data_IF_715074297021
#
_entry.id   IF_715074297021
#
_cell.length_a   1.000
_cell.length_b   1.000
_cell.length_c   1.000
_cell.angle_alpha   90.00
_cell.angle_beta   90.00
_cell.angle_gamma   90.00
#
_symmetry.space_group_name_H-M   'P 1'
#
loop_
_entity.id
_entity.type
_entity.pdbx_description
1 polymer ?
#
# COMPACT_ATOMS: atom_id res chain seq x y z
N UNK A 1 -43.43 -6.08 39.60
CA UNK A 1 -42.48 -6.04 38.70
C UNK A 1 -42.27 -4.79 37.53
N UNK A 2 -40.95 -3.94 38.23
CA UNK A 2 -41.00 -2.80 37.49
C UNK A 2 -40.10 -3.10 36.13
N UNK A 3 -41.05 -2.12 35.43
CA UNK A 3 -40.36 -2.18 33.58
C UNK A 3 -39.38 -2.01 33.28
N UNK A 4 -38.03 -2.21 32.37
CA UNK A 4 -36.67 -1.90 32.35
C UNK A 4 -36.94 -0.69 31.57
N UNK A 5 -36.05 0.45 31.71
CA UNK A 5 -36.41 1.67 31.14
C UNK A 5 -35.07 1.26 29.53
N UNK A 6 -35.66 1.59 28.81
CA UNK A 6 -34.50 1.06 27.82
C UNK A 6 -33.61 2.31 27.67
N UNK A 7 -32.23 1.95 27.67
CA UNK A 7 -31.00 3.15 27.90
C UNK A 7 -30.97 3.53 26.59
N UNK A 8 -31.26 5.09 26.74
CA UNK A 8 -31.28 6.37 25.67
C UNK A 8 -29.73 5.89 25.15
N UNK A 9 -29.80 5.63 23.70
CA UNK A 9 -29.31 5.85 22.60
C UNK A 9 -28.73 7.26 22.62
N UNK A 10 -27.69 7.70 23.01
CA UNK A 10 -26.99 9.24 23.05
C UNK A 10 -26.75 9.20 21.55
N UNK A 11 -27.38 10.44 21.08
CA UNK A 11 -27.12 10.87 19.71
C UNK A 11 -25.72 11.28 19.49
N UNK A 12 -24.51 10.85 18.93
CA UNK A 12 -23.73 10.99 18.48
C UNK A 12 -23.51 12.71 18.48
N UNK A 13 -22.57 13.52 19.14
CA UNK A 13 -22.59 15.00 18.56
C UNK A 13 -21.65 14.84 17.67
N UNK A 14 -20.98 15.47 17.38
CA UNK A 14 -20.14 15.94 16.04
C UNK A 14 -18.48 15.72 16.50
N UNK A 15 -18.44 16.21 17.96
CA UNK A 15 -17.87 16.32 18.81
C UNK A 15 -16.87 14.60 19.22
N UNK A 16 -18.00 14.04 19.43
CA UNK A 16 -17.61 12.52 19.75
C UNK A 16 -17.04 11.70 18.34
N UNK A 17 -17.48 12.04 17.31
CA UNK A 17 -17.00 11.79 15.84
C UNK A 17 -15.77 12.03 15.53
N UNK A 18 -15.24 13.06 15.84
CA UNK A 18 -13.96 14.08 16.07
C UNK A 18 -12.85 12.76 16.87
N UNK A 19 -13.48 12.68 17.92
CA UNK A 19 -12.58 12.29 18.86
C UNK A 19 -12.24 10.43 18.47
N UNK A 20 -13.44 9.78 18.13
CA UNK A 20 -13.33 8.41 17.39
C UNK A 20 -12.30 8.13 16.69
N UNK A 21 -12.30 9.25 15.40
CA UNK A 21 -11.59 9.34 14.56
C UNK A 21 -10.24 8.99 14.86
N UNK A 22 -9.69 10.13 15.86
CA UNK A 22 -8.68 10.49 16.10
C UNK A 22 -8.19 9.48 17.18
N UNK A 23 -8.67 8.81 17.71
CA UNK A 23 -8.16 7.61 18.49
C UNK A 23 -8.10 6.45 17.35
N UNK A 24 -9.07 6.40 16.38
CA UNK A 24 -8.66 5.01 15.59
C UNK A 24 -7.53 5.55 14.65
N UNK A 25 -7.34 6.56 13.95
CA UNK A 25 -5.79 6.75 13.75
C UNK A 25 -4.60 6.24 14.58
N UNK A 26 -4.48 7.03 15.69
CA UNK A 26 -3.37 6.69 16.56
C UNK A 26 -3.01 5.60 16.96
N UNK A 27 -4.53 4.54 17.35
CA UNK A 27 -4.11 3.67 17.61
C UNK A 27 -3.67 3.02 16.64
N UNK A 28 -4.43 2.92 15.17
CA UNK A 28 -3.66 2.41 13.89
C UNK A 28 -2.17 2.32 13.97
N UNK A 29 -1.58 4.04 14.11
CA UNK A 29 -0.11 4.16 13.36
C UNK A 29 0.54 3.79 14.67
N UNK A 30 0.21 3.39 16.49
CA UNK A 30 1.00 2.81 16.74
C UNK A 30 1.21 1.18 16.53
N UNK A 31 0.29 0.82 16.81
CA UNK A 31 0.10 -0.34 15.68
C UNK A 31 1.11 -0.86 14.63
N UNK A 32 0.87 -0.05 14.01
CA UNK A 32 1.47 -0.26 12.82
C UNK A 32 2.98 0.02 12.74
N UNK A 33 3.40 1.31 13.40
CA UNK A 33 4.83 1.52 14.16
C UNK A 33 5.43 0.18 14.91
N UNK A 34 4.59 -0.33 15.70
CA UNK A 34 4.68 -1.40 16.21
C UNK A 34 5.35 -2.89 15.78
N UNK A 35 4.69 -3.19 14.60
CA UNK A 35 4.65 -4.10 13.76
C UNK A 35 5.84 -3.92 12.81
N UNK A 36 6.00 -2.85 12.25
CA UNK A 36 7.53 -2.75 12.02
C UNK A 36 8.28 -2.56 12.34
N UNK A 37 8.61 -1.97 13.56
CA UNK A 37 9.87 -2.39 14.44
C UNK A 37 10.73 -3.65 14.95
N UNK A 38 9.38 -4.45 14.78
CA UNK A 38 9.82 -5.99 15.19
C UNK A 38 10.15 -6.69 13.94
N UNK A 39 9.57 -6.65 12.86
CA UNK A 39 10.32 -7.30 11.67
C UNK A 39 11.01 -6.40 10.21
N UNK A 40 12.16 -6.69 10.43
CA UNK A 40 13.49 -5.77 9.63
C UNK A 40 12.50 -6.37 8.04
N UNK A 41 12.16 -7.30 7.54
CA UNK A 41 11.89 -7.62 6.27
C UNK A 41 10.47 -7.03 5.67
N UNK A 42 9.25 -6.40 6.84
CA UNK A 42 8.45 -5.79 6.52
C UNK A 42 8.37 -4.39 6.60
N UNK A 43 10.14 -3.46 7.13
CA UNK A 43 10.13 -2.18 7.32
C UNK A 43 10.66 -2.27 5.59
N UNK A 44 11.70 -2.67 5.43
CA UNK A 44 12.39 -2.85 3.98
C UNK A 44 11.12 -2.48 2.48
N UNK A 45 10.33 -3.59 2.77
CA UNK A 45 9.11 -3.35 1.93
C UNK A 45 8.33 -2.31 2.24
N UNK A 46 8.25 -1.66 2.99
CA UNK A 46 7.36 -0.44 3.45
C UNK A 46 8.32 0.85 2.96
N UNK A 47 9.44 0.94 3.30
CA UNK A 47 10.37 1.83 2.91
C UNK A 47 10.30 1.75 1.37
N UNK A 48 10.28 0.54 0.53
CA UNK A 48 10.84 0.46 -0.84
C UNK A 48 9.16 1.05 -1.85
N UNK A 49 8.10 0.32 -0.70
CA UNK A 49 6.68 0.82 -1.17
C UNK A 49 6.84 2.39 -1.50
N UNK A 50 7.23 3.42 -0.25
CA UNK A 50 7.35 4.70 -0.51
C UNK A 50 7.74 5.55 -1.50
N UNK A 51 9.06 4.52 -1.91
CA UNK A 51 9.99 5.59 -2.66
C UNK A 51 9.44 5.28 -4.11
N UNK A 52 8.71 3.90 -4.57
CA UNK A 52 7.85 3.40 -5.41
C UNK A 52 6.66 4.58 -5.88
N UNK A 53 5.88 5.13 -4.59
CA UNK A 53 5.04 5.70 -4.81
C UNK A 53 5.89 7.52 -4.99
N UNK A 54 7.10 7.75 -4.15
CA UNK A 54 7.87 9.42 -4.50
C UNK A 54 7.87 9.02 -5.60
N UNK A 55 8.63 8.39 -6.34
CA UNK A 55 9.08 7.89 -8.10
C UNK A 55 7.75 8.32 -8.91
N UNK A 56 6.67 7.81 -8.83
CA UNK A 56 5.74 8.24 -9.24
C UNK A 56 4.60 9.14 -9.45
N UNK A 57 4.79 9.91 -8.59
CA UNK A 57 4.22 11.18 -8.26
C UNK A 57 5.10 12.41 -8.72
N UNK A 58 6.46 11.84 -8.79
CA UNK A 58 7.63 12.78 -9.48
C UNK A 58 7.44 12.92 -11.13
N UNK A 59 7.05 11.48 -11.36
CA UNK A 59 6.99 11.42 -13.22
C UNK A 59 5.69 12.16 -13.65
N UNK A 60 4.61 12.08 -12.51
CA UNK A 60 3.17 12.23 -13.54
C UNK A 60 3.25 13.82 -13.14
N UNK A 61 3.92 14.54 -12.09
CA UNK A 61 4.37 15.95 -11.83
C UNK A 61 5.20 16.82 -13.06
N UNK A 62 6.25 15.99 -13.68
CA UNK A 62 7.09 16.28 -14.29
C UNK A 62 6.12 16.27 -15.88
N UNK A 63 5.09 15.46 -16.01
CA UNK A 63 4.34 15.39 -17.11
C UNK A 63 3.27 16.74 -16.80
N UNK A 64 2.85 16.59 -15.90
CA UNK A 64 2.01 17.67 -15.44
C UNK A 64 2.25 19.00 -15.62
N UNK A 65 3.89 19.50 -15.61
CA UNK A 65 4.47 20.46 -15.56
C UNK A 65 4.86 20.74 -16.54
N UNK A 66 5.61 19.97 -17.62
CA UNK A 66 6.32 19.86 -18.37
C UNK A 66 4.88 20.06 -20.03
N UNK A 67 3.79 19.72 -19.58
CA UNK A 67 3.20 19.95 -20.90
C UNK A 67 3.18 19.30 -22.14
N UNK A 68 3.74 18.19 -22.48
CA UNK A 68 4.06 17.41 -23.28
C UNK A 68 4.36 16.16 -23.41
N UNK A 69 3.60 15.37 -23.48
CA UNK A 69 3.60 13.69 -23.39
C UNK A 69 4.25 12.90 -24.16
N UNK A 70 5.07 13.78 -25.29
CA UNK A 70 5.88 12.89 -25.97
C UNK A 70 7.31 12.51 -25.58
N UNK A 71 7.55 11.04 -25.37
CA UNK A 71 7.20 10.14 -25.65
C UNK A 71 6.22 9.44 -24.76
N UNK A 72 4.88 9.08 -25.00
CA UNK A 72 4.38 8.49 -24.17
C UNK A 72 3.97 7.50 -23.76
N UNK A 73 4.34 6.63 -24.46
CA UNK A 73 5.13 5.00 -24.35
C UNK A 73 6.18 4.95 -22.73
N UNK A 74 6.80 6.25 -22.87
CA UNK A 74 7.85 5.75 -22.07
C UNK A 74 7.41 6.69 -20.47
N UNK A 75 6.55 7.54 -20.67
CA UNK A 75 6.07 7.81 -19.41
C UNK A 75 5.15 6.62 -19.23
N UNK A 76 4.16 6.07 -19.50
CA UNK A 76 3.18 5.41 -19.60
C UNK A 76 4.52 4.14 -18.81
N UNK A 77 5.00 3.50 -19.27
CA UNK A 77 6.08 2.25 -18.82
C UNK A 77 6.64 2.95 -17.48
N UNK A 78 7.26 3.64 -16.94
CA UNK A 78 7.51 4.70 -15.88
C UNK A 78 6.29 4.09 -15.09
N UNK A 79 5.52 5.04 -15.22
CA UNK A 79 4.74 5.05 -14.38
C UNK A 79 4.09 3.42 -14.00
N UNK A 80 3.76 2.75 -15.05
CA UNK A 80 2.96 1.04 -14.84
C UNK A 80 4.23 0.14 -13.82
N UNK A 81 5.39 0.47 -14.08
CA UNK A 81 6.59 0.05 -13.69
C UNK A 81 6.51 -0.14 -12.11
N UNK A 82 6.48 1.17 -11.39
CA UNK A 82 6.14 2.43 -10.39
C UNK A 82 5.09 1.69 -9.48
N UNK A 83 3.77 1.36 -10.32
CA UNK A 83 2.41 1.13 -9.72
C UNK A 83 2.36 -0.74 -9.33
N UNK A 84 3.07 -0.82 -10.69
CA UNK A 84 2.54 -2.94 -10.78
C UNK A 84 3.66 -3.32 -9.58
N UNK A 85 4.77 -2.40 -9.18
CA UNK A 85 5.86 -2.94 -8.39
C UNK A 85 5.30 -3.32 -7.11
N UNK A 86 5.18 -1.93 -7.11
CA UNK A 86 4.43 -1.65 -5.78
C UNK A 86 2.45 -2.30 -5.06
N UNK A 87 2.17 -2.76 -6.21
CA UNK A 87 1.07 -3.86 -6.02
C UNK A 87 1.86 -5.30 -5.64
N UNK A 88 3.06 -5.83 -6.66
CA UNK A 88 2.98 -7.09 -6.46
C UNK A 88 3.81 -7.04 -4.87
N UNK A 89 4.64 -5.73 -4.27
CA UNK A 89 5.03 -5.52 -3.02
C UNK A 89 4.05 -5.40 -1.99
N UNK A 90 3.09 -5.16 -2.29
CA UNK A 90 1.72 -5.16 -0.96
C UNK A 90 1.24 -6.47 -0.86
N UNK A 91 1.29 -7.64 -2.03
CA UNK A 91 0.95 -8.67 -1.95
C UNK A 91 1.77 -9.36 -1.52
N UNK A 92 3.48 -9.73 -1.26
CA UNK A 92 4.21 -9.78 -0.70
C UNK A 92 4.26 -9.92 1.02
N UNK A 93 3.77 -8.45 1.20
CA UNK A 93 3.85 -7.77 2.65
C UNK A 93 2.46 -8.61 3.04
N UNK A 94 1.25 -8.80 2.54
CA UNK A 94 0.44 -9.32 3.22
C UNK A 94 0.40 -10.99 3.13
N UNK A 95 1.31 -11.68 2.21
CA UNK A 95 1.81 -13.28 2.46
C UNK A 95 2.67 -13.42 3.62
N UNK A 96 3.59 -12.30 3.87
CA UNK A 96 4.78 -12.16 4.78
C UNK A 96 4.29 -11.49 6.42
N UNK A 97 3.06 -11.32 6.12
CA UNK A 97 2.43 -10.65 7.43
C UNK A 97 1.22 -12.43 8.18
N UNK A 98 0.60 -12.36 7.23
CA UNK A 98 -0.65 -13.47 7.10
C UNK A 98 -0.27 -14.73 5.97
N UNK A 99 0.20 -15.45 6.42
CA UNK A 99 0.91 -16.59 5.57
C UNK A 99 -0.54 -17.30 5.10
N UNK A 100 -0.90 -17.43 3.74
CA UNK A 100 -2.04 -18.77 3.08
C UNK A 100 -1.74 -19.92 3.02
N UNK A 101 -2.95 -20.35 3.60
CA UNK A 101 -2.94 -22.18 3.94
C UNK A 101 -2.20 -22.37 2.71
N UNK A 102 -1.15 -23.50 3.10
CA UNK A 102 -0.34 -24.44 2.18
C UNK A 102 1.10 -23.64 0.70
N UNK A 103 0.49 -22.41 1.03
CA UNK A 103 2.10 -21.22 0.59
C UNK A 103 2.97 -20.78 1.86
N UNK A 104 4.21 -21.82 1.55
CA UNK A 104 5.15 -21.12 2.53
C UNK A 104 5.98 -19.72 2.02
N UNK A 105 6.63 -19.34 2.70
CA UNK A 105 6.85 -18.19 2.71
C UNK A 105 7.95 -17.50 1.68
N UNK A 106 8.92 -18.90 1.61
CA UNK A 106 9.83 -18.86 0.46
C UNK A 106 9.50 -19.11 -1.25
N UNK A 107 7.99 -19.38 -1.12
CA UNK A 107 7.21 -20.01 -2.31
C UNK A 107 6.62 -18.47 -2.95
N UNK A 108 6.21 -17.87 -2.38
CA UNK A 108 5.10 -16.45 -1.67
C UNK A 108 6.66 -15.37 -2.53
N UNK A 109 8.16 -15.87 -1.90
CA UNK A 109 9.21 -15.00 -2.23
C UNK A 109 8.92 -14.88 -3.90
N UNK A 110 9.24 -16.63 -4.01
CA UNK A 110 9.83 -17.09 -5.87
C UNK A 110 8.55 -16.58 -6.83
N UNK A 111 7.26 -16.79 -6.08
CA UNK A 111 6.51 -16.14 -7.08
C UNK A 111 6.15 -14.36 -7.29
N UNK A 112 6.75 -13.92 -6.16
CA UNK A 112 6.75 -12.40 -6.49
C UNK A 112 8.11 -12.31 -7.35
N UNK A 113 9.46 -12.88 -7.40
CA UNK A 113 10.14 -12.96 -7.74
C UNK A 113 9.91 -12.94 -9.07
N UNK A 114 9.38 -13.88 -9.71
CA UNK A 114 9.06 -13.98 -10.62
C UNK A 114 7.76 -12.96 -12.20
N UNK A 115 7.04 -12.57 -10.86
CA UNK A 115 5.94 -11.53 -11.09
C UNK A 115 6.63 -10.19 -11.60
N UNK A 116 7.58 -9.96 -10.47
CA UNK A 116 8.37 -8.85 -11.00
C UNK A 116 9.48 -8.85 -11.95
N UNK A 117 9.75 -10.07 -12.62
CA UNK A 117 10.82 -10.20 -13.72
C UNK A 117 9.89 -9.83 -15.28
N UNK A 118 8.70 -10.53 -15.10
CA UNK A 118 7.52 -10.34 -16.11
C UNK A 118 7.16 -8.73 -16.01
N UNK A 119 7.16 -8.26 -15.31
CA UNK A 119 6.79 -6.61 -15.14
C UNK A 119 7.47 -6.40 -15.76
N UNK A 120 8.62 -6.07 -15.30
CA UNK A 120 10.30 -5.31 -15.65
C UNK A 120 10.22 -5.88 -17.49
N UNK A 121 10.22 -6.55 -17.42
CA UNK A 121 10.65 -7.49 -19.10
C UNK A 121 9.17 -6.10 -20.13
N UNK A 122 7.86 -6.18 -19.35
CA UNK A 122 6.86 -6.21 -20.48
C UNK A 122 7.21 -4.57 -20.50
N UNK A 123 7.35 -3.93 -19.17
CA UNK A 123 7.71 -2.60 -19.30
C UNK A 123 9.05 -2.03 -19.79
N UNK A 124 9.90 -2.62 -20.07
CA UNK A 124 11.22 -2.64 -20.94
C UNK A 124 10.79 -2.65 -22.44
N UNK A 125 9.98 -3.84 -22.91
CA UNK A 125 9.92 -3.80 -24.09
C UNK A 125 8.36 -2.93 -24.46
N UNK A 126 7.47 -2.24 -23.41
CA UNK A 126 6.91 -1.40 -24.04
C UNK A 126 7.37 -0.06 -24.15
N UNK A 127 8.67 0.52 -23.65
CA UNK A 127 8.67 1.89 -23.32
C UNK A 127 9.12 2.30 -25.04
N UNK A 128 9.60 1.60 -25.99
CA UNK A 128 9.72 2.04 -26.67
C UNK A 128 8.96 1.66 -27.89
#
# INVERSE_FOLDING_TARGET
>A
MAPVIPKKKSAAGKEDIQKDFTEAISLSLESYKKQVRNNPKLRLIDIFCCILVAIALLECSFVALVQDNYPFNAFLAGFIICVGQFVLLMCLRLQLTNPFQGISKNKAFGEFVIASLILHFTCLHFIN
#
